data_IF_714647679078
#
_entry.id   IF_714647679078
#
_cell.length_a   1.000
_cell.length_b   1.000
_cell.length_c   1.000
_cell.angle_alpha   90.00
_cell.angle_beta   90.00
_cell.angle_gamma   90.00
#
_symmetry.space_group_name_H-M   'P 1'
#
loop_
_entity.id
_entity.type
_entity.pdbx_description
1 polymer ?
#
# COMPACT_ATOMS: atom_id res chain seq x y z
N UNK A 1 -10.80 -9.29 0.69
CA UNK A 1 -9.50 -8.46 0.09
C UNK A 1 -8.88 -7.60 0.82
N UNK A 2 -7.64 -7.52 0.66
CA UNK A 2 -6.49 -6.42 1.38
C UNK A 2 -5.89 -5.77 0.44
N UNK A 3 -5.68 -4.41 0.99
CA UNK A 3 -4.20 -3.48 0.76
C UNK A 3 -3.39 -3.30 1.61
N UNK A 4 -1.66 -3.43 1.24
CA UNK A 4 -1.09 -2.84 2.04
C UNK A 4 -0.50 -1.92 1.82
N UNK A 5 -0.45 -0.91 2.43
CA UNK A 5 0.38 0.45 2.17
C UNK A 5 1.57 0.31 1.90
N UNK A 6 2.37 1.30 1.27
CA UNK A 6 3.68 1.39 0.88
C UNK A 6 4.61 1.02 2.58
N UNK A 7 4.21 1.82 3.33
CA UNK A 7 4.95 1.64 4.25
C UNK A 7 5.16 -0.03 5.40
N UNK A 8 3.89 -0.36 5.11
CA UNK A 8 3.94 -1.53 5.24
C UNK A 8 4.63 -2.53 4.66
N UNK A 9 4.49 -2.76 3.33
CA UNK A 9 5.51 -3.83 2.28
C UNK A 9 6.79 -3.42 2.65
N UNK A 10 7.43 -2.20 2.94
CA UNK A 10 8.49 -1.36 3.59
C UNK A 10 9.22 -2.36 5.13
N UNK A 11 8.17 -2.31 6.26
CA UNK A 11 8.61 -3.10 7.02
C UNK A 11 8.31 -4.66 6.94
N UNK A 12 7.63 -5.05 6.03
CA UNK A 12 7.62 -6.29 5.91
C UNK A 12 8.86 -6.93 5.35
N UNK A 13 9.41 -6.14 4.22
CA UNK A 13 10.84 -6.67 3.76
C UNK A 13 12.01 -6.47 4.57
N UNK A 14 12.15 -5.08 5.59
CA UNK A 14 13.45 -5.42 6.37
C UNK A 14 12.90 -5.97 7.14
N UNK A 15 12.05 -7.10 7.82
CA UNK A 15 11.83 -7.74 8.87
C UNK A 15 11.64 -6.42 9.71
N UNK A 16 11.26 -5.47 10.44
CA UNK A 16 10.70 -4.72 11.31
C UNK A 16 9.96 -5.26 12.51
N UNK A 17 9.89 -4.86 13.51
CA UNK A 17 8.91 -5.14 14.49
C UNK A 17 7.38 -5.52 14.01
N UNK A 18 6.92 -4.68 13.13
CA UNK A 18 5.72 -4.71 12.77
C UNK A 18 5.42 -5.66 11.41
N UNK A 19 6.31 -6.03 10.79
CA UNK A 19 6.53 -7.47 9.67
C UNK A 19 5.46 -8.36 9.96
N UNK A 20 5.47 -8.92 11.36
CA UNK A 20 4.13 -10.21 11.14
C UNK A 20 3.15 -9.35 11.37
N UNK A 21 2.58 -8.15 11.28
CA UNK A 21 1.32 -7.93 11.17
C UNK A 21 0.86 -7.70 9.59
N UNK A 22 1.66 -7.57 9.16
CA UNK A 22 1.32 -6.93 7.79
C UNK A 22 1.48 -8.51 6.49
N UNK A 23 1.93 -9.79 7.39
CA UNK A 23 2.20 -10.93 6.59
C UNK A 23 1.03 -11.75 6.23
N UNK A 24 0.48 -11.51 6.86
CA UNK A 24 -1.09 -12.48 6.64
C UNK A 24 -1.86 -11.86 5.40
N UNK A 25 -2.01 -10.64 5.10
CA UNK A 25 -2.32 -9.66 4.48
C UNK A 25 -1.45 -9.66 3.06
N UNK A 26 0.03 -9.80 3.21
CA UNK A 26 0.90 -9.75 1.94
C UNK A 26 0.87 -11.42 1.54
N UNK A 27 1.01 -12.36 2.37
CA UNK A 27 1.22 -13.81 1.95
C UNK A 27 -0.12 -14.27 1.29
N UNK A 28 -1.13 -13.71 1.71
CA UNK A 28 -2.51 -13.95 1.16
C UNK A 28 -3.06 -13.45 -0.68
N UNK A 29 -2.03 -13.93 -1.55
CA UNK A 29 -1.63 -13.02 -2.89
C UNK A 29 -3.27 -13.55 -3.64
N UNK A 30 -3.63 -14.34 -3.08
CA UNK A 30 -5.35 -14.36 -3.99
C UNK A 30 -6.05 -13.25 -3.97
N UNK A 31 -6.56 -12.63 -1.99
CA UNK A 31 -6.79 -11.31 -2.08
C UNK A 31 -6.26 -10.15 -1.74
N UNK A 32 -4.95 -10.21 -2.08
CA UNK A 32 -3.81 -9.02 -2.63
C UNK A 32 -4.36 -8.29 -3.67
N UNK A 33 -4.90 -6.70 -3.15
CA UNK A 33 -4.66 -5.82 -3.79
C UNK A 33 -3.51 -5.00 -3.82
N UNK A 34 -2.77 -4.47 -5.08
CA UNK A 34 -1.80 -3.64 -5.11
C UNK A 34 -1.74 -2.32 -6.25
N UNK A 35 -2.19 -1.05 -5.02
CA UNK A 35 -2.32 0.26 -5.96
C UNK A 35 -1.16 0.53 -6.51
N UNK A 36 -1.12 0.78 -7.76
CA UNK A 36 0.48 1.05 -9.03
C UNK A 36 1.12 1.56 -7.90
N UNK A 37 0.81 2.45 -6.80
CA UNK A 37 1.74 3.69 -6.60
C UNK A 37 2.29 3.34 -5.39
N UNK A 38 2.04 2.27 -4.84
CA UNK A 38 2.77 1.36 -3.85
C UNK A 38 4.02 0.63 -4.97
N UNK A 39 4.02 0.21 -6.05
CA UNK A 39 4.74 0.06 -6.97
C UNK A 39 5.87 0.77 -6.59
N UNK A 40 5.64 2.04 -7.42
CA UNK A 40 6.79 2.77 -7.52
C UNK A 40 7.40 3.41 -6.19
N UNK A 41 6.15 3.77 -4.85
CA UNK A 41 6.97 3.84 -3.31
C UNK A 41 8.19 2.71 -3.53
N UNK A 42 7.90 1.72 -3.23
CA UNK A 42 8.21 0.66 -2.43
C UNK A 42 9.84 0.12 -3.25
N UNK A 43 9.58 0.22 -4.96
CA UNK A 43 10.49 0.60 -5.56
C UNK A 43 11.58 1.38 -5.13
N UNK A 44 11.13 2.60 -5.59
CA UNK A 44 11.96 3.77 -5.50
C UNK A 44 12.57 3.29 -4.12
N UNK A 45 12.16 3.81 -3.42
CA UNK A 45 12.76 3.48 -1.80
C UNK A 45 13.91 2.21 -1.55
N UNK A 46 13.18 0.84 -1.99
CA UNK A 46 14.72 -0.20 -2.34
C UNK A 46 15.56 0.07 -3.05
N UNK A 47 15.26 1.13 -4.20
CA UNK A 47 16.41 1.44 -5.17
C UNK A 47 17.38 2.39 -4.61
N UNK A 48 16.62 3.19 -3.78
CA UNK A 48 17.73 4.17 -2.85
C UNK A 48 18.77 4.12 -1.90
N UNK A 49 17.65 2.64 -0.98
CA UNK A 49 18.95 2.00 -0.03
C UNK A 49 19.45 0.68 -0.33
N UNK A 50 19.01 0.20 -1.33
CA UNK A 50 19.43 -1.60 -1.54
C UNK A 50 20.32 -1.73 -3.26
N UNK A 51 20.00 -0.47 -3.96
CA UNK A 51 19.86 -0.80 -5.35
C UNK A 51 19.51 -1.91 -6.42
N UNK A 52 19.80 -1.38 -7.53
CA UNK A 52 18.77 -2.38 -8.42
C UNK A 52 18.33 -3.39 -8.57
N UNK A 53 19.01 -4.20 -7.97
CA UNK A 53 19.04 -5.69 -7.88
C UNK A 53 18.03 -6.00 -6.93
N UNK A 54 18.49 -5.40 -5.81
CA UNK A 54 17.31 -6.16 -4.68
C UNK A 54 15.81 -5.11 -4.54
N UNK A 55 15.82 -4.09 -5.41
CA UNK A 55 14.38 -3.23 -5.96
C UNK A 55 13.69 -4.25 -6.86
N UNK A 56 14.54 -4.96 -8.03
CA UNK A 56 13.60 -6.27 -8.55
C UNK A 56 13.18 -7.11 -8.27
N UNK A 57 14.01 -7.63 -7.12
CA UNK A 57 13.65 -8.63 -6.38
C UNK A 57 12.57 -8.63 -5.20
N UNK A 58 12.41 -7.45 -5.06
CA UNK A 58 11.43 -7.48 -3.81
C UNK A 58 10.00 -6.85 -4.81
N UNK A 59 9.92 -6.37 -5.98
CA UNK A 59 9.02 -5.67 -6.38
C UNK A 59 8.54 -7.14 -7.28
N UNK A 60 8.89 -8.08 -7.80
CA UNK A 60 8.18 -9.37 -7.79
C UNK A 60 7.44 -10.00 -6.86
N UNK A 61 7.39 -9.85 -5.37
CA UNK A 61 6.61 -9.90 -4.51
C UNK A 61 5.32 -9.34 -4.82
N UNK A 62 5.09 -7.84 -4.88
CA UNK A 62 4.47 -6.98 -4.94
C UNK A 62 3.27 -7.99 -6.82
N UNK A 63 4.13 -7.97 -7.61
CA UNK A 63 3.05 -8.50 -8.82
C UNK A 63 2.53 -9.99 -8.75
N UNK A 64 2.47 -10.22 -7.09
CA UNK A 64 1.73 -11.44 -6.55
C UNK A 64 0.15 -11.43 -6.98
N UNK A 65 0.12 -10.13 -6.25
CA UNK A 65 -1.36 -9.66 -5.91
C UNK A 65 -1.80 -9.12 -7.11
N UNK A 66 -2.72 -8.46 -7.00
CA UNK A 66 -3.57 -7.63 -8.49
C UNK A 66 -3.01 -6.62 -8.44
N UNK A 67 -2.07 -6.14 -9.57
CA UNK A 67 -2.08 -4.74 -9.40
C UNK A 67 -3.01 -3.75 -10.10
N UNK A 68 -3.81 -2.45 -9.64
CA UNK A 68 -4.54 -1.58 -9.84
C UNK A 68 -3.84 -0.23 -10.68
N UNK A 69 -4.25 -0.22 -11.67
CA UNK A 69 -3.82 1.14 -12.09
C UNK A 69 -4.58 2.32 -11.60
N UNK A 70 -3.75 3.44 -12.04
CA UNK A 70 -4.33 5.05 -11.48
C UNK A 70 -5.10 5.28 -13.34
N UNK A 71 -6.30 5.57 -12.97
CA UNK A 71 -7.41 5.79 -14.34
C UNK A 71 -7.93 7.01 -13.89
N UNK A 72 -8.25 7.41 -14.65
CA UNK A 72 -8.86 8.79 -14.79
C UNK A 72 -10.27 8.96 -13.23
N UNK A 73 -10.82 8.07 -13.51
CA UNK A 73 -12.00 8.17 -12.75
C UNK A 73 -11.21 7.92 -11.46
N UNK A 74 -10.94 7.19 -10.92
CA UNK A 74 -10.04 6.59 -9.82
C UNK A 74 -9.31 7.99 -9.24
N UNK A 75 -8.42 8.38 -10.03
CA UNK A 75 -7.66 9.76 -10.30
C UNK A 75 -8.67 11.28 -9.00
N UNK A 76 -9.35 11.24 -9.94
CA UNK A 76 -10.77 11.83 -9.57
C UNK A 76 -10.86 11.88 -8.40
N UNK A 77 -11.48 10.38 -8.09
CA UNK A 77 -12.31 10.06 -7.07
C UNK A 77 -11.17 10.09 -5.16
N UNK A 78 -9.86 9.93 -6.14
CA UNK A 78 -8.39 9.86 -4.47
C UNK A 78 -8.71 11.44 -4.31
N UNK A 79 -8.57 12.29 -5.47
CA UNK A 79 -8.38 13.81 -5.66
C UNK A 79 -9.94 14.74 -3.99
N UNK A 80 -11.07 14.06 -4.81
CA UNK A 80 -12.10 14.46 -3.42
C UNK A 80 -11.85 13.50 -2.44
N UNK A 81 -11.28 12.72 -1.78
CA UNK A 81 -10.72 11.85 -0.77
C UNK A 81 -10.02 12.48 -0.24
N UNK A 82 -9.00 13.24 -0.63
CA UNK A 82 -7.91 13.83 -0.58
C UNK A 82 -8.64 15.07 0.19
N UNK A 83 -9.09 15.77 -0.73
CA UNK A 83 -9.89 17.24 0.06
C UNK A 83 -11.03 17.04 1.37
N UNK A 84 -11.31 16.07 1.64
CA UNK A 84 -12.11 15.61 2.17
C UNK A 84 -11.55 15.36 3.36
N UNK A 85 -10.11 14.18 3.62
CA UNK A 85 -9.94 13.72 4.67
C UNK A 85 -8.51 14.01 4.99
N UNK A 86 -8.31 15.52 4.15
CA UNK A 86 -6.95 16.18 4.09
C UNK A 86 -5.81 15.17 4.23
N UNK A 87 -5.61 14.13 3.09
CA UNK A 87 -4.60 13.24 3.19
C UNK A 87 -3.65 13.50 2.06
N UNK A 88 -2.26 13.21 2.07
CA UNK A 88 -1.32 13.45 0.74
C UNK A 88 -1.87 12.67 -0.22
N UNK A 89 -1.26 13.02 -1.46
CA UNK A 89 -1.40 12.79 -2.96
C UNK A 89 -1.30 10.94 -2.90
N UNK A 90 -0.44 10.57 -2.36
CA UNK A 90 -0.41 9.16 -2.18
C UNK A 90 -0.96 8.36 -1.33
N UNK A 91 -1.31 8.48 -0.17
CA UNK A 91 -2.09 8.16 0.37
C UNK A 91 -3.22 7.84 0.08
N UNK A 92 -3.93 9.63 -0.40
CA UNK A 92 -5.11 9.04 -1.17
C UNK A 92 -5.76 8.15 -2.32
N UNK A 93 -4.77 8.15 -3.16
CA UNK A 93 -4.64 7.07 -4.04
C UNK A 93 -4.93 5.45 -3.71
N UNK A 94 -3.87 5.56 -2.38
CA UNK A 94 -4.21 3.87 -1.70
C UNK A 94 -5.29 3.66 -1.35
N UNK A 95 -5.62 4.77 -0.45
CA UNK A 95 -7.36 4.61 0.50
C UNK A 95 -8.03 4.23 -0.62
N UNK A 96 -8.34 5.02 -1.95
CA UNK A 96 -9.32 4.99 -2.48
C UNK A 96 -8.98 3.38 -3.59
N UNK A 97 -8.29 3.20 -3.94
CA UNK A 97 -8.17 1.59 -4.59
C UNK A 97 -8.87 0.57 -3.42
N UNK A 98 -8.35 0.83 -2.33
CA UNK A 98 -8.57 -0.33 -1.07
C UNK A 98 -10.29 -0.26 -1.23
N UNK A 99 -11.35 1.22 -1.02
CA UNK A 99 -12.23 1.14 -0.90
C UNK A 99 -13.19 0.72 -2.18
N UNK A 100 -12.57 0.92 -3.71
CA UNK A 100 -13.06 0.70 -4.76
C UNK A 100 -13.33 -0.94 -5.05
N UNK A 101 -12.30 -1.25 -4.22
CA UNK A 101 -12.13 -3.29 -4.73
C UNK A 101 -12.31 -3.65 -3.24
N UNK A 102 -12.99 -2.75 -2.32
CA UNK A 102 -13.86 -3.76 -1.01
C UNK A 102 -12.87 -3.86 -0.06
N UNK A 103 -11.70 -3.47 -0.62
CA UNK A 103 -10.74 -4.14 0.57
C UNK A 103 -10.34 -3.42 1.91
N UNK A 104 -9.76 -4.40 2.67
CA UNK A 104 -9.22 -3.45 4.16
C UNK A 104 -8.29 -3.16 3.53
N UNK A 105 -7.42 -2.21 4.24
CA UNK A 105 -6.06 -1.30 3.67
C UNK A 105 -5.26 -1.71 5.36
N UNK A 106 -4.32 -2.18 4.67
CA UNK A 106 -3.50 -2.42 6.51
C UNK A 106 -2.33 -1.20 6.79
N UNK A 107 -2.15 -0.89 7.41
CA UNK A 107 -0.88 0.29 7.71
C UNK A 107 -0.55 0.45 8.99
N UNK A 108 0.31 1.05 9.27
CA UNK A 108 1.14 1.43 10.35
C UNK A 108 1.30 3.31 10.18
N UNK A 109 0.71 3.90 8.71
CA UNK A 109 1.24 5.39 8.81
C UNK A 109 -0.29 6.04 9.66
N UNK A 110 0.22 6.99 10.64
CA UNK A 110 -1.00 7.67 11.84
C UNK A 110 -1.58 8.61 10.33
N UNK A 111 -1.63 8.61 9.50
CA UNK A 111 -2.20 9.51 8.53
C UNK A 111 -3.97 8.48 7.92
N UNK A 112 -3.49 7.16 8.59
CA UNK A 112 -4.96 6.82 8.20
C UNK A 112 -5.33 6.29 9.57
N UNK A 113 -4.94 6.50 10.57
CA UNK A 113 -5.51 5.67 11.81
C UNK A 113 -7.00 6.42 12.05
N UNK A 114 -7.86 5.51 12.44
CA UNK A 114 -9.40 5.41 12.91
C UNK A 114 -10.00 5.99 11.79
N UNK A 115 -9.78 5.83 10.17
CA UNK A 115 -10.64 6.08 8.93
C UNK A 115 -11.15 4.38 8.74
N UNK A 116 -12.25 4.54 8.18
CA UNK A 116 -13.18 3.52 7.91
C UNK A 116 -12.21 2.49 7.07
N UNK A 117 -12.58 0.93 7.22
CA UNK A 117 -12.23 -0.01 6.31
C UNK A 117 -10.40 0.15 6.95
N UNK A 118 -9.95 0.82 7.52
CA UNK A 118 -8.23 0.33 7.84
C UNK A 118 -7.74 -0.35 9.39
N UNK A 119 -7.33 -1.28 8.78
CA UNK A 119 -6.39 -2.08 10.47
C UNK A 119 -5.31 -1.41 10.03
N UNK A 120 -4.72 -0.82 11.76
CA UNK A 120 -3.99 -0.15 12.09
C UNK A 120 -3.04 -0.60 12.81
N UNK A 121 -1.43 -0.45 12.83
CA UNK A 121 -0.93 -0.75 13.76
C UNK A 121 0.13 0.37 13.90
N UNK A 122 0.59 0.75 15.43
CA UNK A 122 1.35 1.51 15.35
C UNK A 122 3.05 1.50 15.36
N UNK A 123 3.96 2.36 15.08
CA UNK A 123 5.40 2.23 14.53
C UNK A 123 5.90 1.85 15.73
#
# INVERSE_FOLDING_TARGET
MNVVDSSGWLEYFAGGKNADFFAPAIEDTENLIVPVICVYEVFKRILQQHGQGMAELRIADLHKGQVIDITPPLALSAARLSTELKLPMADSLILITAKENNATLWTQDEDFKGLEGVRYVEK
#
